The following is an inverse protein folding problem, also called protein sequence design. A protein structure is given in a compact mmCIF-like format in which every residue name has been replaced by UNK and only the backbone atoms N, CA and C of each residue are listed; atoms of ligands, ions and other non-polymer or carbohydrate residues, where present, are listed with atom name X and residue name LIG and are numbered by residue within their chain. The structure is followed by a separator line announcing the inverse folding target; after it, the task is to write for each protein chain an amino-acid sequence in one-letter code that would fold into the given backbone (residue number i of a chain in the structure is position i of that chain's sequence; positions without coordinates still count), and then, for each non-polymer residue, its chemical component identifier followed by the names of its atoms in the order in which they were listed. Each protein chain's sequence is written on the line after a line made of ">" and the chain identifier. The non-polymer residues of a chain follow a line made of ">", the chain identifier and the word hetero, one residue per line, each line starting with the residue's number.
data_IF_952674176168
#
_entry.id   IF_952674176168
#
_cell.length_a   1.000
_cell.length_b   1.000
_cell.length_c   1.000
_cell.angle_alpha   90.00
_cell.angle_beta   90.00
_cell.angle_gamma   90.00
#
_symmetry.space_group_name_H-M   'P 1'
#
loop_
_entity.id
_entity.type
_entity.pdbx_description
1 polymer ?
#
# COMPACT_ATOMS: atom_id res chain seq x y z
N UNK A 1 16.22 -24.49 14.98
CA UNK A 1 16.89 -23.30 13.67
C UNK A 1 16.59 -21.90 14.52
N UNK A 2 17.20 -21.15 13.57
CA UNK A 2 17.37 -19.79 14.02
C UNK A 2 16.32 -18.70 12.79
N UNK A 3 15.36 -18.18 12.62
CA UNK A 3 14.29 -17.77 11.52
C UNK A 3 15.51 -16.19 10.67
N UNK A 4 16.80 -16.49 11.19
CA UNK A 4 17.80 -15.47 10.20
C UNK A 4 18.32 -16.23 9.50
N UNK A 5 18.38 -17.55 9.37
CA UNK A 5 18.58 -18.27 8.41
C UNK A 5 18.08 -18.84 7.08
N UNK A 6 16.74 -18.46 7.45
CA UNK A 6 15.59 -18.93 6.84
C UNK A 6 15.26 -17.12 5.43
N UNK A 7 15.71 -16.16 6.52
CA UNK A 7 14.98 -15.01 5.71
C UNK A 7 15.96 -14.63 3.97
N UNK A 8 15.59 -14.58 3.10
CA UNK A 8 16.10 -14.34 1.27
C UNK A 8 15.96 -12.94 0.99
N UNK A 9 15.37 -12.16 1.41
CA UNK A 9 14.47 -11.08 1.06
C UNK A 9 14.51 -10.17 2.54
N UNK A 10 14.85 -8.60 1.78
CA UNK A 10 14.32 -7.69 3.14
C UNK A 10 13.85 -6.81 2.36
N UNK A 11 12.75 -5.72 2.86
CA UNK A 11 12.06 -4.92 2.00
C UNK A 11 11.97 -3.88 3.04
N UNK A 12 12.83 -3.03 2.72
CA UNK A 12 12.76 -1.34 3.16
C UNK A 12 11.67 -0.47 2.78
N UNK A 13 10.38 -0.74 3.70
CA UNK A 13 9.32 0.24 3.22
C UNK A 13 9.31 1.87 3.47
N UNK A 14 9.04 2.28 2.90
CA UNK A 14 8.03 3.90 3.12
C UNK A 14 7.12 4.02 3.34
N UNK A 15 6.63 3.83 4.18
CA UNK A 15 5.07 4.20 4.93
C UNK A 15 4.70 5.73 5.20
N UNK A 16 4.72 6.80 4.10
CA UNK A 16 4.31 8.10 4.41
C UNK A 16 3.00 8.39 4.36
N UNK A 17 3.01 10.00 4.80
CA UNK A 17 1.24 10.31 5.06
C UNK A 17 0.96 10.99 3.65
N UNK A 18 1.74 11.03 2.76
CA UNK A 18 0.79 11.57 1.29
C UNK A 18 1.21 9.87 0.28
N UNK A 19 2.54 9.68 0.26
CA UNK A 19 3.23 9.05 -0.71
C UNK A 19 3.82 7.65 0.10
N UNK A 20 3.51 6.32 -0.50
CA UNK A 20 4.46 5.20 0.22
C UNK A 20 5.40 4.50 -0.97
N UNK A 21 6.31 4.30 -1.03
CA UNK A 21 7.11 3.47 -1.95
C UNK A 21 8.05 1.71 -0.93
N UNK A 22 9.09 1.25 -1.87
CA UNK A 22 8.83 0.48 -1.01
C UNK A 22 10.83 -0.22 -2.05
N UNK A 23 11.97 -0.61 -1.48
CA UNK A 23 12.85 -0.94 -1.94
C UNK A 23 13.37 -2.37 -1.36
N UNK A 24 13.52 -3.52 -2.27
CA UNK A 24 13.78 -4.90 -2.05
C UNK A 24 15.05 -5.47 -2.41
N UNK A 25 15.70 -6.13 -1.52
CA UNK A 25 17.20 -7.03 -1.72
C UNK A 25 16.72 -8.05 -1.59
N UNK A 26 17.87 -8.67 -2.29
CA UNK A 26 18.36 -9.97 -2.06
C UNK A 26 19.39 -10.55 -0.60
N UNK A 27 19.73 -11.37 0.24
CA UNK A 27 20.97 -11.27 0.91
C UNK A 27 21.95 -11.91 0.60
N UNK A 28 21.72 -12.78 -0.70
CA UNK A 28 23.07 -12.82 -1.05
C UNK A 28 23.70 -11.61 -2.21
N UNK A 29 22.83 -10.77 -2.88
CA UNK A 29 22.83 -9.86 -3.82
C UNK A 29 23.53 -8.88 -3.68
N UNK A 30 25.17 -9.03 -3.61
CA UNK A 30 26.11 -8.06 -2.65
C UNK A 30 25.54 -6.74 -3.40
N UNK A 31 24.88 -5.38 -2.95
CA UNK A 31 24.38 -4.13 -3.29
C UNK A 31 23.68 -3.96 -4.39
N UNK A 32 22.63 -5.24 -4.80
CA UNK A 32 21.73 -5.27 -5.50
C UNK A 32 20.12 -4.84 -5.03
N UNK A 33 20.54 -3.62 -4.80
CA UNK A 33 18.87 -3.09 -4.35
C UNK A 33 17.97 -2.50 -5.68
N UNK A 34 16.51 -3.09 -5.46
CA UNK A 34 15.54 -2.48 -6.51
C UNK A 34 14.39 -1.63 -5.66
N UNK A 35 14.48 -0.03 -5.93
CA UNK A 35 13.33 0.12 -5.96
C UNK A 35 12.33 0.26 -6.70
N UNK A 36 11.27 -0.35 -6.03
CA UNK A 36 9.99 -0.53 -6.80
C UNK A 36 9.24 1.08 -7.96
N UNK A 37 8.81 0.90 -8.66
CA UNK A 37 8.76 2.23 -10.03
C UNK A 37 7.46 1.39 -10.69
N UNK A 38 7.09 0.05 -10.28
CA UNK A 38 6.07 -0.60 -11.11
C UNK A 38 4.38 -0.41 -9.89
N UNK A 39 3.61 0.31 -10.27
CA UNK A 39 2.35 0.55 -9.38
C UNK A 39 1.35 0.05 -10.10
N UNK A 40 -0.10 0.09 -9.57
CA UNK A 40 -1.56 -0.25 -10.17
C UNK A 40 -1.24 0.72 -10.94
N UNK A 41 -1.55 0.74 -12.42
CA UNK A 41 -1.89 2.16 -13.21
C UNK A 41 -0.37 3.00 -13.02
N UNK A 42 0.48 3.07 -13.14
CA UNK A 42 1.42 3.74 -13.07
C UNK A 42 2.57 3.01 -13.27
N UNK A 43 3.55 3.48 -14.20
CA UNK A 43 4.86 3.42 -14.52
C UNK A 43 5.92 4.18 -14.24
N UNK A 44 7.09 3.68 -13.62
CA UNK A 44 8.35 4.28 -13.68
C UNK A 44 8.29 5.69 -12.18
N UNK A 45 7.02 5.51 -11.87
CA UNK A 45 7.07 6.37 -10.53
C UNK A 45 7.91 5.75 -9.66
N UNK A 46 8.50 6.32 -8.61
CA UNK A 46 9.20 5.74 -7.10
C UNK A 46 8.19 5.07 -6.23
N UNK A 47 6.89 6.24 -6.25
CA UNK A 47 6.23 6.22 -4.94
C UNK A 47 4.42 5.79 -5.56
N UNK A 48 4.10 6.02 -4.79
CA UNK A 48 2.03 5.77 -5.07
C UNK A 48 1.54 5.95 -3.88
N UNK A 49 0.33 6.59 -4.20
CA UNK A 49 0.06 7.64 -2.95
C UNK A 49 -0.71 6.46 -2.08
N UNK A 50 -0.41 7.34 -0.73
CA UNK A 50 -0.61 6.70 0.69
C UNK A 50 -2.33 6.83 0.53
N UNK A 51 -3.49 6.17 -0.19
CA UNK A 51 -4.70 6.63 -0.55
C UNK A 51 -5.51 5.14 0.08
N UNK A 52 -6.53 4.66 0.20
CA UNK A 52 -7.09 3.70 -0.09
C UNK A 52 -9.41 4.26 -0.27
N UNK A 53 -9.68 3.26 -0.90
CA UNK A 53 -10.57 3.39 -1.33
C UNK A 53 -12.16 2.02 -1.31
N UNK A 54 -12.70 2.02 -0.57
CA UNK A 54 -13.97 0.89 -0.21
C UNK A 54 -14.95 1.16 -1.49
N UNK A 55 -15.46 0.04 -1.24
CA UNK A 55 -16.94 -0.09 -1.65
C UNK A 55 -17.82 0.69 -0.72
N UNK A 56 -19.46 0.82 -0.66
CA UNK A 56 -20.08 1.95 -0.48
C UNK A 56 -20.35 1.79 0.68
N UNK A 57 -20.05 0.21 0.99
CA UNK A 57 -20.07 -0.05 2.82
C UNK A 57 -18.92 -0.41 3.28
N UNK A 58 -18.00 0.28 3.41
CA UNK A 58 -16.44 0.21 3.69
C UNK A 58 -15.91 -1.06 4.54
N UNK A 59 -16.43 -2.03 3.20
CA UNK A 59 -16.13 -3.36 4.12
C UNK A 59 -14.92 -4.04 3.41
N UNK A 60 -14.99 -3.95 1.49
CA UNK A 60 -13.59 -4.04 0.94
C UNK A 60 -13.16 -2.77 0.74
N UNK A 61 -12.06 -3.35 0.08
CA UNK A 61 -11.00 -2.43 -0.56
C UNK A 61 -11.68 -2.39 -2.14
N UNK A 62 -11.89 -1.38 -2.74
CA UNK A 62 -11.89 -1.74 -4.10
C UNK A 62 -10.67 -1.09 -5.11
N UNK A 63 -9.88 -0.36 -4.51
CA UNK A 63 -9.02 0.03 -5.23
C UNK A 63 -8.11 1.41 -3.93
N UNK A 64 -6.72 1.35 -4.14
CA UNK A 64 -5.42 1.56 -3.41
C UNK A 64 -4.76 2.91 -4.05
N UNK A 65 -3.77 3.30 -3.20
CA UNK A 65 -2.92 4.24 -4.54
C UNK A 65 -3.18 5.36 -5.44
N UNK A 66 -2.99 5.13 -6.68
CA UNK A 66 -2.80 5.85 -7.66
C UNK A 66 -4.71 5.73 -8.16
N UNK A 67 -4.90 4.52 -8.65
CA UNK A 67 -6.19 4.34 -8.89
C UNK A 67 -7.56 4.28 -7.89
N UNK A 68 -7.42 4.71 -6.60
CA UNK A 68 -8.09 5.27 -5.70
C UNK A 68 -8.52 7.08 -6.28
N UNK A 69 -7.56 7.68 -7.19
CA UNK A 69 -7.93 9.04 -7.13
C UNK A 69 -7.63 8.93 -8.84
N UNK A 70 -7.91 8.42 -9.56
CA UNK A 70 -7.75 8.86 -10.66
C UNK A 70 -9.14 8.00 -11.52
N UNK A 71 -9.86 7.18 -10.90
CA UNK A 71 -11.51 7.71 -10.70
C UNK A 71 -12.01 8.70 -11.11
N UNK A 72 -11.70 9.35 -12.23
CA UNK A 72 -13.11 10.20 -12.38
C UNK A 72 -14.28 9.93 -12.33
N UNK A 73 -15.31 10.96 -11.86
CA UNK A 73 -16.62 11.06 -11.66
C UNK A 73 -17.74 10.92 -12.92
N UNK A 74 -17.52 9.62 -13.68
CA UNK A 74 -18.51 9.48 -14.32
C UNK A 74 -19.54 10.00 -14.84
N UNK A 75 -20.05 11.09 -15.20
CA UNK A 75 -21.61 11.94 -15.08
C UNK A 75 -21.97 11.20 -15.35
N UNK A 76 -22.37 10.33 -15.96
CA UNK A 76 -23.21 8.97 -16.54
C UNK A 76 -23.75 7.62 -15.66
N UNK A 77 -22.72 7.79 -14.30
CA UNK A 77 -22.80 6.80 -13.51
C UNK A 77 -23.24 7.50 -11.69
N UNK A 78 -24.28 8.52 -11.66
CA UNK A 78 -24.41 8.98 -10.72
C UNK A 78 -24.92 7.88 -9.92
N UNK A 79 -25.11 6.82 -10.12
CA UNK A 79 -25.50 5.44 -9.17
C UNK A 79 -24.62 4.49 -8.79
N UNK A 80 -23.39 4.68 -9.04
CA UNK A 80 -22.38 3.87 -7.33
C UNK A 80 -21.42 5.02 -7.02
N UNK A 81 -21.98 5.26 -5.84
CA UNK A 81 -21.28 5.84 -4.96
C UNK A 81 -20.21 4.85 -4.04
N UNK A 82 -19.18 5.25 -5.07
CA UNK A 82 -18.20 4.39 -4.22
C UNK A 82 -17.70 5.48 -3.23
N UNK A 83 -17.20 4.88 -2.25
CA UNK A 83 -16.73 5.92 -0.98
C UNK A 83 -15.34 6.72 -1.77
N UNK A 84 -15.49 7.71 -0.84
CA UNK A 84 -14.72 8.71 -1.52
C UNK A 84 -13.45 8.33 -0.46
N UNK A 85 -12.29 8.41 -1.29
CA UNK A 85 -11.00 7.70 -1.18
C UNK A 85 -10.72 8.69 0.14
N UNK A 86 -10.06 7.93 1.11
CA UNK A 86 -9.43 8.32 2.42
C UNK A 86 -8.25 8.49 2.32
N UNK A 87 -7.66 9.58 2.76
CA UNK A 87 -6.17 9.78 2.73
C UNK A 87 -5.58 10.27 4.03
N UNK A 88 -4.67 10.70 4.38
CA UNK A 88 -4.02 11.16 5.62
C UNK A 88 -4.37 10.13 7.00
N UNK A 89 -4.92 9.15 6.52
CA UNK A 89 -5.06 8.36 7.95
C UNK A 89 -3.84 7.85 8.70
N UNK A 90 -2.47 7.76 8.32
CA UNK A 90 -1.66 8.07 8.87
C UNK A 90 -1.24 9.17 10.05
N UNK A 91 -1.82 9.98 9.77
CA UNK A 91 -1.82 11.37 10.70
C UNK A 91 -2.60 10.73 12.28
N UNK A 92 -3.23 9.90 12.43
CA UNK A 92 -3.72 9.26 13.26
C UNK A 92 -2.83 8.45 14.28
N UNK A 93 -1.37 8.14 13.98
CA UNK A 93 -0.35 7.27 14.24
C UNK A 93 0.41 8.81 15.18
N UNK A 94 0.62 9.94 14.86
CA UNK A 94 1.24 10.86 14.98
C UNK A 94 0.61 11.71 16.68
N UNK A 95 1.62 12.43 17.51
CA UNK A 95 0.92 13.00 18.75
C UNK A 95 0.27 14.22 18.11
N UNK A 96 -0.27 14.15 17.31
CA UNK A 96 -1.23 15.63 16.92
C UNK A 96 -2.44 15.58 17.92
N UNK A 97 -2.64 16.97 18.01
CA UNK A 97 -4.13 16.84 18.97
C UNK A 97 -5.13 16.26 18.11
N UNK A 98 -6.06 15.73 18.81
CA UNK A 98 -7.52 15.50 18.54
C UNK A 98 -7.95 15.93 16.83
N UNK A 99 -8.10 17.71 17.58
CA UNK A 99 -9.05 18.53 16.65
C UNK A 99 -8.10 18.76 15.07
N UNK A 100 -6.84 18.21 15.31
CA UNK A 100 -5.79 18.06 14.09
C UNK A 100 -6.13 16.97 13.06
N UNK A 101 -6.52 16.00 13.62
CA UNK A 101 -6.50 14.69 12.97
C UNK A 101 -7.79 14.73 12.22
N UNK A 102 -7.16 14.22 10.91
CA UNK A 102 -8.38 13.89 9.60
C UNK A 102 -9.78 12.99 10.13
N UNK A 103 -11.13 13.60 10.37
CA UNK A 103 -12.06 12.73 10.17
C UNK A 103 -12.63 11.69 9.31
N UNK A 104 -12.25 10.89 9.09
CA UNK A 104 -12.03 9.27 8.80
C UNK A 104 -13.41 8.51 8.93
N UNK A 105 -14.32 7.88 7.64
CA UNK A 105 -15.50 7.18 7.66
C UNK A 105 -15.16 5.98 8.78
N UNK A 106 -13.65 5.72 8.35
CA UNK A 106 -13.79 4.25 9.43
C UNK A 106 -12.67 4.42 9.99
N UNK A 107 -12.26 3.37 11.21
CA UNK A 107 -11.24 3.67 11.94
C UNK A 107 -10.06 3.19 11.38
N UNK A 108 -9.09 4.52 12.08
CA UNK A 108 -7.92 4.69 11.28
C UNK A 108 -6.52 3.54 11.23
N UNK A 109 -7.05 2.63 12.08
CA UNK A 109 -6.17 1.16 11.96
C UNK A 109 -7.56 0.26 10.94
N UNK A 110 -8.03 0.54 10.60
CA UNK A 110 -8.63 -0.25 9.43
C UNK A 110 -8.02 0.30 8.21
N UNK A 111 -8.30 1.68 8.07
CA UNK A 111 -7.40 1.64 6.59
C UNK A 111 -6.15 1.70 6.97
N UNK A 112 -5.34 1.83 7.64
CA UNK A 112 -3.64 1.54 7.81
C UNK A 112 -3.56 0.11 7.32
N UNK A 113 -4.28 -0.85 8.62
CA UNK A 113 -4.33 -1.97 8.38
C UNK A 113 -4.40 -2.73 6.42
N UNK A 114 -5.60 -2.14 6.18
CA UNK A 114 -5.95 -2.72 5.09
C UNK A 114 -5.36 -2.18 3.72
N UNK A 115 -4.56 -0.76 3.89
CA UNK A 115 -3.65 -0.31 3.16
C UNK A 115 -2.26 -1.44 2.88
N UNK A 116 -1.81 -1.26 4.27
CA UNK A 116 -0.67 -1.97 4.38
C UNK A 116 -0.78 -3.77 3.77
N UNK A 117 -1.67 -4.05 3.86
CA UNK A 117 -2.20 -6.01 2.86
C UNK A 117 -1.72 -5.75 1.56
N UNK A 118 -2.63 -4.38 1.31
CA UNK A 118 -2.73 -3.67 -0.28
C UNK A 118 -1.48 -3.80 -0.48
N UNK A 119 -0.26 -3.07 -0.38
CA UNK A 119 0.83 -2.68 -0.32
C UNK A 119 1.71 -4.44 -0.40
N UNK A 120 1.31 -4.76 0.38
CA UNK A 120 1.92 -5.92 0.97
C UNK A 120 2.38 -7.02 0.34
N UNK A 121 0.79 -7.31 -0.31
CA UNK A 121 0.44 -8.24 -1.92
C UNK A 121 1.05 -8.01 -2.70
N UNK A 122 1.26 -6.37 -3.27
CA UNK A 122 2.06 -5.78 -4.25
C UNK A 122 3.62 -6.23 -4.37
N UNK A 123 4.18 -5.86 -2.76
CA UNK A 123 5.35 -6.26 -2.14
C UNK A 123 5.86 -7.79 -3.02
N UNK A 124 4.99 -8.89 -2.16
CA UNK A 124 5.26 -10.39 -2.43
C UNK A 124 5.26 -10.40 -3.99
N UNK A 125 4.15 -10.23 -4.86
CA UNK A 125 4.07 -10.25 -6.39
C UNK A 125 5.99 -9.74 -6.86
N UNK A 126 5.97 -8.55 -6.18
CA UNK A 126 7.23 -7.61 -7.39
C UNK A 126 8.20 -8.61 -6.71
N UNK A 127 8.51 -9.18 -5.37
CA UNK A 127 9.53 -10.07 -5.08
C UNK A 127 9.69 -11.34 -5.75
N UNK A 128 8.69 -12.32 -5.64
CA UNK A 128 8.33 -13.50 -6.55
C UNK A 128 8.57 -13.40 -8.17
N UNK A 129 8.17 -12.55 -8.71
CA UNK A 129 8.18 -11.99 -10.10
C UNK A 129 9.91 -11.97 -10.38
N UNK A 130 10.31 -11.32 -9.45
CA UNK A 130 11.83 -10.99 -9.51
C UNK A 130 12.58 -12.36 -9.14
N UNK A 131 12.73 -13.05 -8.44
CA UNK A 131 13.39 -14.23 -8.04
C UNK A 131 12.67 -15.27 -8.23
N UNK A 132 13.00 -16.05 -8.78
CA UNK A 132 12.25 -17.57 -8.93
C UNK A 132 12.46 -18.40 -7.72
N UNK A 133 12.03 -19.34 -7.09
CA UNK A 133 11.72 -19.72 -5.77
C UNK A 133 11.65 -19.20 -4.47
N UNK A 134 11.36 -18.16 -4.43
CA UNK A 134 10.91 -17.21 -3.25
C UNK A 134 9.56 -17.56 -2.55
N UNK A 135 9.43 -18.28 -1.53
CA UNK A 135 7.47 -18.20 -1.34
C UNK A 135 7.62 -17.47 -0.11
N UNK A 136 6.46 -16.92 -0.14
CA UNK A 136 6.09 -16.37 1.05
C UNK A 136 5.51 -17.26 2.23
N UNK A 137 5.92 -17.25 3.27
CA UNK A 137 5.61 -17.96 4.49
C UNK A 137 4.13 -18.09 4.77
N UNK A 138 3.81 -17.28 4.45
CA UNK A 138 2.72 -16.43 5.14
C UNK A 138 1.16 -17.40 4.59
N UNK A 139 0.56 -17.93 5.16
CA UNK A 139 -0.82 -18.60 5.21
C UNK A 139 -1.91 -17.92 4.95
#
# INVERSE_FOLDING_TARGET
>A
MSWKSDIRVVVGLDFGTTYSGFTYAHISDDNQFVTNDRWPGELGQLKTNTVIQYDEHYKNVETWGYPALSKRPNKKKKNKKGARPIELFKLHLGNLFDDLKPELPVDYKKAITDYLREIGGLIKDMVTTHWSGIESLEK
#
